data_IF_767454143310
#
_entry.id   IF_767454143310
#
_cell.length_a   1.000
_cell.length_b   1.000
_cell.length_c   1.000
_cell.angle_alpha   90.00
_cell.angle_beta   90.00
_cell.angle_gamma   90.00
#
_symmetry.space_group_name_H-M   'P 1'
#
loop_
_entity.id
_entity.type
_entity.pdbx_description
1 polymer ?
#
# COMPACT_ATOMS: atom_id res chain seq x y z
N UNK A 1 -1.35 13.28 5.83
CA UNK A 1 -0.35 12.70 4.58
C UNK A 1 0.60 11.88 5.32
N UNK A 2 1.38 12.13 6.52
CA UNK A 2 1.59 11.17 7.64
C UNK A 2 1.05 9.96 7.87
N UNK A 3 -0.35 10.11 7.91
CA UNK A 3 -1.46 9.18 8.15
C UNK A 3 -2.21 8.12 7.11
N UNK A 4 -1.72 8.45 6.07
CA UNK A 4 -2.38 7.74 4.54
C UNK A 4 -0.80 7.14 4.43
N UNK A 5 0.22 7.45 4.43
CA UNK A 5 1.76 6.82 4.37
C UNK A 5 2.01 5.52 5.40
N UNK A 6 1.63 6.06 6.79
CA UNK A 6 1.58 4.88 7.92
C UNK A 6 0.78 3.37 7.27
N UNK A 7 -0.86 4.18 7.32
CA UNK A 7 -1.48 3.03 6.83
C UNK A 7 -1.02 2.04 5.17
N UNK A 8 -0.38 2.83 4.31
CA UNK A 8 -0.20 2.01 3.22
C UNK A 8 1.21 1.24 3.45
N UNK A 9 2.10 1.98 4.14
CA UNK A 9 3.31 1.02 4.68
C UNK A 9 2.61 -0.39 5.60
N UNK A 10 1.60 -0.18 6.39
CA UNK A 10 1.17 -1.34 7.34
C UNK A 10 0.54 -1.91 6.20
N UNK A 11 -0.50 -2.08 5.57
CA UNK A 11 -1.01 -2.43 4.49
C UNK A 11 -0.43 -3.51 3.59
N UNK A 12 0.73 -3.13 2.89
CA UNK A 12 1.99 -3.41 2.64
C UNK A 12 2.22 -4.70 3.33
N UNK A 13 2.89 -4.28 4.35
CA UNK A 13 3.63 -4.91 5.40
C UNK A 13 3.07 -6.13 5.53
N UNK A 14 1.73 -6.21 5.51
CA UNK A 14 0.66 -7.24 5.90
C UNK A 14 0.12 -8.67 4.62
N UNK A 15 0.10 -7.41 3.76
CA UNK A 15 -0.40 -8.39 2.46
C UNK A 15 1.18 -8.73 1.91
N UNK A 16 2.61 -8.50 2.21
CA UNK A 16 3.52 -8.79 1.52
C UNK A 16 3.84 -10.83 1.19
N UNK A 17 3.57 -11.22 2.96
CA UNK A 17 3.29 -12.75 2.27
C UNK A 17 2.44 -13.56 1.98
N UNK A 18 1.25 -12.71 1.61
CA UNK A 18 1.04 -13.35 0.49
C UNK A 18 1.20 -13.52 -0.48
N UNK A 19 2.23 -12.61 -1.33
CA UNK A 19 2.98 -12.81 -2.43
C UNK A 19 4.14 -13.32 -2.80
N UNK A 20 4.27 -14.54 -1.59
CA UNK A 20 5.81 -14.97 -1.57
C UNK A 20 5.63 -16.10 -2.91
N UNK A 21 4.43 -16.81 -3.11
CA UNK A 21 4.64 -17.83 -4.85
C UNK A 21 4.65 -16.81 -5.83
N UNK A 22 4.59 -15.66 -5.50
CA UNK A 22 4.52 -14.88 -6.96
C UNK A 22 6.17 -14.14 -7.01
N UNK A 23 7.59 -14.69 -7.01
CA UNK A 23 8.69 -13.62 -6.94
C UNK A 23 8.41 -12.19 -7.75
N UNK A 24 8.34 -11.99 -8.21
CA UNK A 24 7.98 -10.85 -9.34
C UNK A 24 6.93 -9.77 -8.65
N UNK A 25 6.15 -9.77 -8.43
CA UNK A 25 5.27 -9.27 -7.16
C UNK A 25 5.99 -8.98 -5.80
N UNK A 26 6.37 -10.15 -5.36
CA UNK A 26 6.65 -9.77 -3.97
C UNK A 26 8.29 -8.87 -4.11
N UNK A 27 9.27 -8.97 -5.12
CA UNK A 27 10.31 -7.89 -4.83
C UNK A 27 9.70 -6.45 -5.45
N UNK A 28 8.99 -6.15 -5.97
CA UNK A 28 8.33 -5.00 -6.62
C UNK A 28 7.53 -4.50 -4.94
N UNK A 29 6.79 -5.75 -4.94
CA UNK A 29 6.08 -4.65 -3.40
C UNK A 29 6.69 -4.78 -2.13
N UNK A 30 7.68 -5.41 -1.98
CA UNK A 30 8.56 -5.15 -0.96
C UNK A 30 9.30 -3.66 -1.30
N UNK A 31 10.17 -3.48 -2.62
CA UNK A 31 10.38 -2.33 -2.99
C UNK A 31 9.93 -1.18 -2.39
N UNK A 32 8.32 -1.57 -2.94
CA UNK A 32 7.22 -0.38 -2.43
C UNK A 32 7.29 0.03 -0.70
N UNK A 33 7.67 -0.96 -0.16
CA UNK A 33 7.35 -1.07 2.00
C UNK A 33 8.40 -0.30 1.96
N UNK A 34 9.83 -0.58 1.48
CA UNK A 34 11.14 -0.05 1.88
C UNK A 34 10.77 1.88 1.03
N UNK A 35 10.14 2.06 0.39
CA UNK A 35 10.46 3.36 -0.02
C UNK A 35 9.05 3.94 0.79
N UNK A 36 8.12 3.29 0.87
CA UNK A 36 6.83 4.07 2.30
C UNK A 36 7.67 3.76 3.49
N UNK A 37 8.84 3.34 3.85
CA UNK A 37 9.54 3.62 5.36
C UNK A 37 10.44 4.71 4.79
N UNK A 38 11.37 4.70 4.17
CA UNK A 38 11.99 5.80 3.58
C UNK A 38 11.36 7.37 4.10
N UNK A 39 10.32 7.21 2.97
CA UNK A 39 9.23 8.90 3.07
C UNK A 39 8.62 8.94 4.43
N UNK A 40 8.46 7.96 5.25
CA UNK A 40 7.93 7.87 6.35
C UNK A 40 8.90 8.64 7.53
N UNK A 41 9.89 7.76 7.67
CA UNK A 41 11.28 8.70 8.08
C UNK A 41 11.54 9.95 8.51
N UNK A 42 11.43 10.74 6.94
CA UNK A 42 11.76 11.90 6.55
C UNK A 42 10.63 12.53 6.94
N UNK A 43 9.29 12.24 7.32
CA UNK A 43 8.29 12.50 7.43
C UNK A 43 7.90 12.89 9.16
N UNK A 44 8.76 12.34 9.86
CA UNK A 44 8.93 12.23 11.28
C UNK A 44 7.61 11.62 12.12
N UNK A 45 7.15 10.38 10.84
CA UNK A 45 5.65 9.81 11.46
C UNK A 45 6.14 8.51 12.60
N UNK A 46 5.76 8.52 13.94
CA UNK A 46 6.12 7.65 14.62
C UNK A 46 5.43 5.74 14.21
N UNK A 47 6.15 5.42 14.81
CA UNK A 47 5.67 3.39 14.61
C UNK A 47 4.33 3.23 15.92
N UNK A 48 3.71 3.41 15.16
CA UNK A 48 2.32 2.76 15.50
C UNK A 48 2.12 1.16 15.44
N UNK A 49 2.37 0.35 15.58
CA UNK A 49 2.55 -1.53 15.86
C UNK A 49 0.91 -1.63 16.47
N UNK A 50 -0.06 -1.21 15.63
CA UNK A 50 -1.00 -2.19 16.11
C UNK A 50 -1.61 -3.55 15.35
N UNK A 51 -1.59 -4.13 16.54
CA UNK A 51 -1.65 -5.66 15.82
C UNK A 51 -3.03 -5.77 14.89
N UNK A 52 -2.93 -5.81 14.01
CA UNK A 52 -4.28 -6.15 12.92
C UNK A 52 -3.82 -7.97 11.92
N UNK A 53 -5.20 -8.50 12.79
CA UNK A 53 -4.75 -9.79 12.56
C UNK A 53 -5.90 -10.09 11.06
N UNK A 54 -4.67 -10.36 9.93
CA UNK A 54 -5.20 -11.12 8.48
C UNK A 54 -6.15 -11.97 8.67
N UNK A 55 -7.33 -12.13 7.95
CA UNK A 55 -8.81 -12.64 8.34
C UNK A 55 -8.29 -13.57 7.53
N UNK A 56 -7.59 -13.66 6.47
CA UNK A 56 -7.34 -15.29 5.61
C UNK A 56 -6.53 -15.05 4.59
N UNK A 57 -5.72 -15.90 4.36
CA UNK A 57 -4.49 -15.57 3.04
C UNK A 57 -5.42 -15.42 1.90
N UNK A 58 -4.53 -14.02 1.70
CA UNK A 58 -5.28 -13.32 0.68
C UNK A 58 -4.41 -13.70 -1.11
N UNK A 59 -5.28 -14.06 -1.86
CA UNK A 59 -4.56 -14.31 -3.09
C UNK A 59 -3.98 -13.50 -3.56
N UNK A 60 -2.65 -14.37 -4.15
CA UNK A 60 -1.52 -13.22 -4.73
C UNK A 60 -1.65 -12.37 -5.91
N UNK A 61 -2.17 -12.57 -6.69
CA UNK A 61 -2.43 -11.56 -7.84
C UNK A 61 -3.47 -10.28 -7.45
N UNK A 62 -5.01 -10.56 -6.19
CA UNK A 62 -5.51 -9.92 -5.56
C UNK A 62 -4.65 -8.60 -5.00
N UNK A 63 -3.91 -9.60 -3.85
CA UNK A 63 -2.58 -8.50 -3.04
C UNK A 63 -1.88 -7.36 -3.83
N UNK A 64 -1.41 -7.91 -5.19
CA UNK A 64 -0.95 -7.35 -6.01
C UNK A 64 -1.55 -6.58 -6.53
N UNK A 65 -2.72 -6.70 -7.12
CA UNK A 65 -4.11 -5.49 -7.60
C UNK A 65 -4.26 -4.40 -7.16
N UNK A 66 -4.57 -4.47 -5.83
CA UNK A 66 -4.83 -3.63 -4.93
C UNK A 66 -3.66 -2.71 -4.16
N UNK A 67 -2.37 -3.31 -4.24
CA UNK A 67 -1.28 -2.47 -4.12
C UNK A 67 -0.78 -1.89 -4.98
N UNK A 68 -0.83 -2.39 -6.26
CA UNK A 68 0.01 -2.16 -7.58
C UNK A 68 -1.59 -0.45 -8.40
N UNK A 69 -2.41 -1.14 -7.75
CA UNK A 69 -3.48 -0.41 -8.09
C UNK A 69 -3.25 0.94 -7.14
N UNK A 70 -2.96 0.66 -5.93
CA UNK A 70 -3.08 2.26 -4.66
C UNK A 70 -2.15 2.96 -5.78
N UNK A 71 -0.98 3.10 -5.83
CA UNK A 71 -0.03 4.08 -6.71
C UNK A 71 -1.14 4.79 -7.31
N UNK A 72 -2.20 4.76 -8.49
CA UNK A 72 -2.92 5.42 -9.39
C UNK A 72 -3.22 7.14 -8.38
N UNK A 73 -3.51 6.66 -7.22
CA UNK A 73 -3.62 7.43 -5.95
C UNK A 73 -2.47 8.51 -5.72
N UNK A 74 -1.52 8.10 -5.68
CA UNK A 74 0.01 8.09 -4.95
C UNK A 74 0.05 9.91 -5.71
N UNK A 75 -0.30 10.05 -7.40
CA UNK A 75 -0.34 11.42 -7.76
C UNK A 75 -0.66 12.40 -6.79
N UNK A 76 -1.93 12.19 -6.29
CA UNK A 76 -2.99 12.84 -5.88
C UNK A 76 -2.43 13.46 -4.49
N UNK A 77 -1.84 12.19 -4.06
CA UNK A 77 -0.92 12.42 -2.50
C UNK A 77 0.31 13.40 -2.57
N UNK A 78 0.68 13.17 -3.78
CA UNK A 78 2.03 13.86 -4.30
C UNK A 78 1.95 15.47 -4.40
N UNK A 79 0.81 15.94 -5.08
CA UNK A 79 0.50 16.95 -5.32
C UNK A 79 -0.43 17.93 -4.02
N UNK A 80 -1.24 16.51 -3.09
CA UNK A 80 -1.08 17.68 -1.54
C UNK A 80 0.02 17.83 -0.88
N UNK A 81 1.16 16.72 -0.94
CA UNK A 81 2.64 17.11 -0.37
C UNK A 81 3.12 18.05 -0.60
N UNK A 82 3.06 18.67 -1.73
CA UNK A 82 3.53 19.61 -2.49
C UNK A 82 3.00 21.13 -1.54
N UNK A 83 1.78 21.07 -2.37
CA UNK A 83 0.99 21.99 -1.79
C UNK A 83 0.82 22.39 0.10
N UNK A 84 1.04 21.68 0.76
CA UNK A 84 1.77 22.05 2.13
C UNK A 84 2.55 23.14 2.47
N UNK A 85 2.18 23.81 3.44
CA UNK A 85 3.12 25.25 3.87
C UNK A 85 4.95 24.48 4.24
N UNK A 86 5.09 23.64 4.69
CA UNK A 86 6.09 22.71 4.75
C UNK A 86 7.07 22.31 3.77
N UNK A 87 8.31 23.07 3.92
CA UNK A 87 9.50 22.56 2.64
C UNK A 87 9.84 20.96 3.50
N UNK A 88 9.36 19.86 3.35
CA UNK A 88 9.79 18.58 2.86
C UNK A 88 11.17 18.46 1.66
N UNK A 89 11.90 17.84 2.55
CA UNK A 89 13.71 17.20 1.71
C UNK A 89 12.64 16.00 0.53
N UNK A 90 12.78 15.78 -0.57
CA UNK A 90 12.69 15.23 -1.77
C UNK A 90 12.61 13.47 -1.08
N UNK A 91 13.01 13.02 0.13
CA UNK A 91 13.18 11.87 0.23
C UNK A 91 11.52 11.58 1.02
N UNK A 92 10.27 12.93 1.53
CA UNK A 92 9.34 12.53 1.79
C UNK A 92 8.68 12.11 0.35
N UNK A 93 9.37 12.70 -0.60
CA UNK A 93 8.21 12.21 -2.11
C UNK A 93 8.75 11.05 -2.33
N UNK A 94 9.81 10.38 -1.97
CA UNK A 94 9.91 9.17 -2.63
C UNK A 94 8.46 7.99 -3.04
N UNK A 95 7.92 8.12 -2.11
CA UNK A 95 6.95 6.89 -2.26
C UNK A 95 6.08 7.16 -2.80
N UNK A 96 5.74 8.72 -3.34
CA UNK A 96 4.42 8.65 -3.54
C UNK A 96 4.99 9.26 -5.63
N UNK A 97 6.04 9.56 -5.89
CA UNK A 97 6.92 10.17 -7.00
C UNK A 97 7.29 8.51 -7.53
N UNK A 98 7.17 7.41 -7.15
CA UNK A 98 8.05 6.53 -7.73
C UNK A 98 6.82 5.82 -8.67
N UNK A 99 7.41 5.52 -10.36
CA UNK A 99 6.87 5.15 -11.28
C UNK A 99 7.12 3.58 -11.85
N UNK A 100 8.33 3.10 -10.62
CA UNK A 100 8.58 1.89 -10.96
C UNK A 100 7.56 0.80 -11.04
N UNK A 101 6.67 1.13 -10.69
CA UNK A 101 5.45 -0.10 -11.02
C UNK A 101 4.72 -0.55 -12.13
N UNK A 102 4.60 0.47 -13.02
CA UNK A 102 3.88 0.41 -14.31
C UNK A 102 4.34 -0.59 -15.21
N UNK A 103 5.52 -0.89 -15.04
CA UNK A 103 5.67 -2.29 -15.42
C UNK A 103 4.91 -3.80 -15.59
N UNK A 104 5.70 -3.67 -13.48
CA UNK A 104 4.52 -4.96 -12.74
C UNK A 104 3.22 -4.52 -12.87
N UNK A 105 2.36 -3.89 -13.22
CA UNK A 105 0.87 -3.31 -13.68
C UNK A 105 0.30 -3.87 -14.77
N UNK A 106 1.14 -3.82 -15.57
CA UNK A 106 1.10 -3.99 -16.87
C UNK A 106 0.83 -5.57 -17.21
N UNK A 107 1.86 -6.70 -16.26
CA UNK A 107 2.33 -8.20 -15.90
C UNK A 107 1.24 -8.32 -15.76
N UNK A 108 0.33 -7.78 -14.52
CA UNK A 108 -0.89 -8.15 -13.39
C UNK A 108 -1.73 -8.24 -14.53
N UNK A 109 -2.30 -7.14 -15.48
CA UNK A 109 -3.25 -7.17 -16.24
C UNK A 109 -3.17 -8.36 -17.18
N UNK A 110 -1.82 -8.47 -17.73
CA UNK A 110 -1.90 -9.67 -18.95
C UNK A 110 -2.52 -10.92 -18.10
N UNK A 111 -1.71 -11.32 -16.99
CA UNK A 111 -1.89 -12.59 -15.70
C UNK A 111 -3.34 -12.52 -15.50
N UNK A 112 -4.21 -11.36 -15.05
CA UNK A 112 -5.65 -11.45 -14.85
C UNK A 112 -6.51 -11.53 -16.34
N UNK A 113 -5.87 -11.44 -17.28
CA UNK A 113 -6.69 -11.33 -18.08
C UNK A 113 -6.50 -12.60 -18.74
N UNK A 114 -5.67 -13.81 -18.84
CA UNK A 114 -5.65 -15.14 -18.98
C UNK A 114 -6.48 -16.18 -18.14
N UNK A 115 -7.05 -15.56 -17.13
CA UNK A 115 -7.53 -16.30 -16.11
C UNK A 115 -8.83 -16.87 -16.64
N UNK A 116 -8.90 -18.12 -17.18
CA UNK A 116 -10.60 -18.91 -17.44
C UNK A 116 -11.06 -19.63 -16.48
N UNK A 117 -10.63 -19.70 -15.50
CA UNK A 117 -11.12 -20.88 -14.36
C UNK A 117 -11.96 -19.48 -13.30
N UNK A 118 -13.38 -19.63 -13.54
CA UNK A 118 -14.33 -18.99 -12.68
C UNK A 118 -14.30 -19.33 -11.13
N UNK A 119 -13.48 -20.55 -11.08
CA UNK A 119 -13.35 -20.60 -9.22
C UNK A 119 -12.32 -19.53 -8.84
N UNK A 120 -11.17 -19.56 -9.48
CA UNK A 120 -9.98 -18.47 -9.09
C UNK A 120 -10.15 -17.30 -9.40
N UNK A 121 -11.06 -17.00 -10.52
CA UNK A 121 -11.52 -15.63 -10.57
C UNK A 121 -12.31 -14.94 -9.43
N UNK A 122 -13.03 -15.76 -8.60
CA UNK A 122 -13.97 -15.73 -7.62
C UNK A 122 -12.94 -14.90 -6.85
N UNK A 123 -12.03 -16.20 -6.23
CA UNK A 123 -11.15 -16.23 -5.09
C UNK A 123 -10.24 -14.90 -5.26
N UNK A 124 -10.32 -14.77 -6.62
CA UNK A 124 -9.22 -13.25 -6.67
C UNK A 124 -9.94 -12.07 -6.13
N UNK A 125 -11.40 -11.96 -6.70
CA UNK A 125 -12.22 -10.98 -6.20
C UNK A 125 -12.06 -10.86 -4.45
N UNK A 126 -12.49 -12.30 -4.12
CA UNK A 126 -12.86 -12.35 -2.40
C UNK A 126 -11.50 -11.73 -2.10
N UNK A 127 -10.38 -12.33 -2.32
CA UNK A 127 -8.80 -11.62 -2.15
C UNK A 127 -8.44 -10.09 -2.43
N UNK A 128 -9.20 -9.68 -3.52
CA UNK A 128 -8.94 -8.09 -3.52
C UNK A 128 -10.36 -7.55 -2.24
N UNK A 129 -11.74 -8.20 -2.20
CA UNK A 129 -11.98 -7.35 -1.12
C UNK A 129 -11.65 -7.59 0.39
N UNK A 130 -10.96 -8.66 0.84
CA UNK A 130 -10.37 -9.03 1.79
C UNK A 130 -8.88 -7.79 1.94
N UNK A 131 -7.94 -7.79 0.69
CA UNK A 131 -7.28 -6.69 0.77
C UNK A 131 -7.32 -5.24 0.58
N UNK A 132 -8.42 -4.96 0.32
CA UNK A 132 -9.15 -3.46 0.44
C UNK A 132 -9.46 -3.31 2.08
N UNK A 133 -10.10 -4.25 2.66
CA UNK A 133 -10.38 -4.53 4.02
C UNK A 133 -9.21 -3.97 4.92
N UNK A 134 -8.40 -4.71 4.90
CA UNK A 134 -6.53 -3.90 5.55
C UNK A 134 -6.26 -2.80 5.18
N UNK A 135 -6.27 -2.13 4.00
CA UNK A 135 -6.48 -0.75 3.53
C UNK A 135 -7.09 -0.15 4.45
N UNK A 136 -8.68 -0.09 4.74
CA UNK A 136 -9.53 0.60 5.24
C UNK A 136 -9.19 0.56 6.96
N UNK A 137 -8.51 -0.25 7.51
CA UNK A 137 -8.63 -0.81 8.50
C UNK A 137 -7.22 -0.06 8.70
N UNK A 138 -6.02 -0.31 8.19
CA UNK A 138 -5.40 0.61 8.48
C UNK A 138 -5.18 2.09 8.89
N UNK A 139 -6.21 2.35 7.41
CA UNK A 139 -6.40 3.82 7.30
C UNK A 139 -7.03 4.36 8.67
N UNK A 140 -8.06 3.74 9.22
CA UNK A 140 -8.77 4.17 10.26
C UNK A 140 -8.10 3.86 11.89
N UNK A 141 -6.98 3.09 11.82
CA UNK A 141 -6.15 2.80 12.96
C UNK A 141 -5.35 4.63 12.93
N UNK A 142 -4.59 4.57 11.68
CA UNK A 142 -3.38 5.64 11.42
C UNK A 142 -4.60 7.25 11.89
N UNK A 143 -5.99 7.16 11.54
CA UNK A 143 -6.89 8.37 12.40
C UNK A 143 -7.25 8.59 13.54
N UNK A 144 -7.13 7.39 13.83
CA UNK A 144 -7.49 7.40 15.53
C UNK A 144 -6.56 7.91 16.19
N UNK A 145 -5.40 7.53 15.70
CA UNK A 145 -3.87 7.88 16.61
C UNK A 145 -3.07 9.40 16.11
N UNK A 146 -3.65 9.95 14.88
CA UNK A 146 -3.51 10.94 14.91
C UNK A 146 -4.68 12.58 15.59
N UNK A 147 -5.31 12.04 16.24
CA UNK A 147 -6.34 12.63 17.27
C UNK A 147 -6.10 13.30 18.28
N UNK A 148 -4.78 12.91 18.84
CA UNK A 148 -4.42 13.42 20.25
C UNK A 148 -3.16 14.43 20.37
N UNK A 149 -2.85 14.83 19.61
CA UNK A 149 -1.81 16.32 19.38
C UNK A 149 -2.34 17.20 18.69
N UNK A 150 -3.85 17.57 19.70
CA UNK A 150 -3.94 19.55 19.92
C UNK A 150 -4.48 19.57 21.19
N UNK A 151 -3.38 19.27 21.85
CA UNK A 151 -3.68 19.67 23.17
C UNK A 151 -2.02 20.39 23.34
N UNK A 152 -1.55 21.52 23.13
CA UNK A 152 -0.27 22.22 24.19
C UNK A 152 0.28 23.15 23.47
#
# INVERSE_FOLDING_TARGET
MAHTLAAHRNAIGRLLPSLVSHPLFSHEIQRLQELAEKSRAVLGVSEDEAEVEIASPVHPLAAAYVILGSRLGAEILRKRLKAAPTDWDSGAEAYFNDGGSQQHWKVLQQMLGDIDCEREANEIVEGAQAAFGVFLEEANIAARHGGVSATL
#
